data_IF_517413991092
#
_entry.id   IF_517413991092
#
_cell.length_a   1.000
_cell.length_b   1.000
_cell.length_c   1.000
_cell.angle_alpha   90.00
_cell.angle_beta   90.00
_cell.angle_gamma   90.00
#
_symmetry.space_group_name_H-M   'P 1'
#
loop_
_entity.id
_entity.type
_entity.pdbx_description
1 polymer ?
#
# COMPACT_ATOMS: atom_id res chain seq x y z
N UNK A 1 6.03 -11.87 -18.75
CA UNK A 1 6.85 -12.38 -17.97
C UNK A 1 6.16 -13.16 -16.50
N UNK A 2 6.52 -13.70 -15.57
CA UNK A 2 6.89 -14.20 -14.58
C UNK A 2 6.69 -13.81 -13.31
N UNK A 3 5.55 -13.01 -12.29
CA UNK A 3 5.74 -12.14 -11.99
C UNK A 3 5.48 -12.45 -10.01
N UNK A 4 5.96 -12.75 -9.22
CA UNK A 4 5.98 -12.78 -7.84
C UNK A 4 5.19 -11.36 -7.24
N UNK A 5 3.87 -12.07 -6.50
CA UNK A 5 3.48 -10.36 -5.34
C UNK A 5 3.41 -10.73 -3.82
N UNK A 6 4.77 -10.72 -2.58
CA UNK A 6 3.78 -11.42 -1.36
C UNK A 6 2.70 -10.20 -0.73
N UNK A 7 2.13 -10.67 -0.27
CA UNK A 7 1.00 -9.78 0.35
C UNK A 7 -0.06 -9.81 -0.35
N UNK A 8 -0.11 -10.69 -1.54
CA UNK A 8 -1.11 -10.69 -2.69
C UNK A 8 -2.23 -10.72 -2.08
N UNK A 9 -2.68 -11.31 -1.59
CA UNK A 9 -4.24 -11.33 -0.86
C UNK A 9 -4.85 -9.75 0.04
N UNK A 10 -3.70 -9.49 -0.24
CA UNK A 10 -3.93 -7.75 0.59
C UNK A 10 -4.62 -6.97 -0.21
N UNK A 11 -5.18 -5.79 -0.20
CA UNK A 11 -5.84 -4.46 -1.02
C UNK A 11 -4.88 -4.09 -2.21
N UNK A 12 -3.61 -3.84 -1.85
CA UNK A 12 -2.94 -3.25 -3.11
C UNK A 12 -2.28 -4.62 -4.07
N UNK A 13 -1.99 -5.67 -3.23
CA UNK A 13 -1.39 -6.93 -3.63
C UNK A 13 -2.41 -7.80 -4.65
N UNK A 14 -3.97 -7.63 -4.21
CA UNK A 14 -4.70 -8.22 -5.12
C UNK A 14 -5.27 -7.15 -6.44
N UNK A 15 -5.21 -5.91 -6.47
CA UNK A 15 -5.33 -5.17 -7.20
C UNK A 15 -4.08 -5.25 -8.31
N UNK A 16 -2.99 -5.45 -7.86
CA UNK A 16 -1.79 -5.14 -8.76
C UNK A 16 -1.80 -6.65 -9.58
N UNK A 17 -2.24 -7.80 -8.77
CA UNK A 17 -2.17 -8.67 -9.24
C UNK A 17 -3.62 -8.95 -10.54
N UNK A 18 -4.65 -8.70 -10.00
CA UNK A 18 -5.21 -8.47 -11.45
C UNK A 18 -5.53 -7.62 -12.31
N UNK A 19 -4.26 -6.78 -12.36
CA UNK A 19 -3.78 -5.72 -13.32
C UNK A 19 -2.72 -6.69 -14.26
N UNK A 20 -1.76 -6.55 -13.30
CA UNK A 20 -0.58 -7.34 -14.34
C UNK A 20 -0.89 -8.57 -15.45
N UNK A 21 -2.16 -9.48 -14.35
CA UNK A 21 -2.35 -10.42 -15.26
C UNK A 21 -3.37 -10.35 -16.60
N UNK A 22 -3.90 -9.20 -16.36
CA UNK A 22 -5.03 -8.46 -17.41
C UNK A 22 -4.04 -8.18 -18.47
N UNK A 23 -2.87 -7.38 -18.38
CA UNK A 23 -1.53 -6.70 -19.34
C UNK A 23 -1.40 -8.19 -19.70
N UNK A 24 -1.36 -9.63 -19.75
CA UNK A 24 -0.96 -10.52 -20.16
C UNK A 24 0.37 -11.27 -19.32
N UNK A 25 0.62 -10.78 -18.30
CA UNK A 25 1.89 -11.25 -17.24
C UNK A 25 1.50 -12.92 -16.51
N UNK A 26 2.49 -14.02 -15.99
CA UNK A 26 1.78 -14.76 -15.17
C UNK A 26 1.92 -14.35 -13.93
N UNK A 27 0.95 -14.60 -13.45
CA UNK A 27 1.38 -13.83 -11.60
C UNK A 27 1.15 -15.07 -10.80
N UNK A 28 1.46 -15.15 -9.63
CA UNK A 28 1.52 -15.98 -8.55
C UNK A 28 2.00 -15.30 -7.41
N UNK A 29 0.85 -15.00 -6.47
CA UNK A 29 0.76 -14.02 -4.94
C UNK A 29 1.29 -15.29 -3.95
N UNK A 30 1.70 -14.96 -2.94
CA UNK A 30 2.23 -15.23 -1.47
C UNK A 30 1.01 -14.57 -0.57
N UNK A 31 0.24 -15.18 0.48
CA UNK A 31 -0.29 -14.57 1.53
C UNK A 31 -0.41 -15.30 2.90
N UNK A 32 -0.35 -14.91 4.06
CA UNK A 32 -0.61 -15.44 5.39
C UNK A 32 -1.53 -15.72 5.91
N UNK A 33 -2.70 -14.83 5.16
CA UNK A 33 -3.85 -14.48 5.22
C UNK A 33 -3.94 -13.96 6.90
N UNK A 34 -2.93 -13.03 7.15
CA UNK A 34 -2.64 -12.62 8.81
C UNK A 34 -4.45 -12.06 8.82
N UNK A 35 -4.68 -12.11 10.48
CA UNK A 35 -5.73 -11.42 11.16
C UNK A 35 -5.96 -10.24 11.86
N UNK A 36 -4.94 -8.93 10.85
CA UNK A 36 -4.87 -7.48 11.30
C UNK A 36 -6.22 -6.91 10.92
N UNK A 37 -7.14 -7.20 9.68
CA UNK A 37 -8.48 -7.29 9.82
C UNK A 37 -9.06 -8.12 9.41
N UNK A 38 -10.52 -8.12 9.15
CA UNK A 38 -11.65 -9.66 8.48
C UNK A 38 -10.47 -10.35 7.76
N UNK A 39 -10.53 -11.37 8.23
CA UNK A 39 -9.55 -12.16 7.37
C UNK A 39 -10.84 -12.78 5.85
N UNK A 40 -11.61 -12.78 6.29
CA UNK A 40 -12.60 -12.93 5.28
C UNK A 40 -12.71 -11.70 3.79
N UNK A 41 -12.39 -10.89 3.86
CA UNK A 41 -12.17 -9.58 2.68
C UNK A 41 -10.81 -10.29 1.84
N UNK A 42 -9.80 -10.80 2.41
CA UNK A 42 -8.85 -11.58 1.91
C UNK A 42 -9.05 -12.53 1.53
N UNK A 43 -10.27 -13.73 1.99
CA UNK A 43 -10.35 -14.74 1.36
C UNK A 43 -11.18 -14.60 0.01
N UNK A 44 -12.01 -13.80 0.32
CA UNK A 44 -12.42 -13.19 -1.28
C UNK A 44 -11.98 -12.62 -2.31
N UNK A 45 -10.49 -12.19 -1.96
CA UNK A 45 -10.01 -11.08 -2.65
C UNK A 45 -8.66 -12.40 -3.68
N UNK A 46 -8.59 -13.31 -2.32
CA UNK A 46 -8.18 -14.71 -3.07
C UNK A 46 -8.79 -15.46 -4.17
N UNK A 47 -10.23 -15.71 -3.83
CA UNK A 47 -11.12 -16.31 -4.24
C UNK A 47 -11.41 -15.85 -6.08
N UNK A 48 -11.41 -14.50 -5.67
CA UNK A 48 -11.42 -13.59 -7.16
C UNK A 48 -10.03 -13.82 -8.08
N UNK A 49 -9.31 -13.84 -7.37
CA UNK A 49 -7.57 -13.77 -8.10
C UNK A 49 -7.74 -15.48 -8.31
N UNK A 50 -7.80 -16.43 -8.02
CA UNK A 50 -7.87 -17.83 -8.43
C UNK A 50 -9.04 -18.00 -9.73
N UNK A 51 -10.19 -17.62 -9.40
CA UNK A 51 -10.78 -17.37 -10.55
C UNK A 51 -10.76 -16.62 -11.66
N UNK A 52 -9.97 -15.80 -11.32
CA UNK A 52 -8.90 -15.33 -12.75
C UNK A 52 -7.87 -15.83 -13.48
N UNK A 53 -7.43 -17.40 -12.72
CA UNK A 53 -6.24 -18.04 -13.27
C UNK A 53 -5.09 -17.91 -12.19
N UNK A 54 -5.17 -16.92 -11.42
CA UNK A 54 -3.84 -16.25 -10.74
C UNK A 54 -3.80 -17.18 -9.82
N UNK A 55 -2.39 -18.29 -9.38
CA UNK A 55 -2.19 -18.69 -8.16
C UNK A 55 -1.69 -17.96 -7.17
N UNK A 56 -2.63 -18.14 -6.17
CA UNK A 56 -2.28 -18.27 -4.66
C UNK A 56 -1.80 -19.11 -3.70
N UNK A 57 -0.92 -18.84 -3.37
CA UNK A 57 -0.08 -19.93 -2.29
C UNK A 57 -0.19 -19.27 -1.02
N UNK A 58 -0.99 -20.08 -0.17
CA UNK A 58 -1.14 -19.95 1.61
C UNK A 58 0.30 -20.26 2.27
N UNK A 59 0.70 -19.15 2.38
CA UNK A 59 2.02 -19.11 3.47
C UNK A 59 2.74 -18.10 3.94
N UNK A 60 3.38 -18.45 4.72
CA UNK A 60 4.56 -17.42 5.16
C UNK A 60 5.42 -16.70 4.59
N UNK A 61 5.67 -15.66 4.41
CA UNK A 61 7.33 -15.48 3.76
C UNK A 61 8.44 -15.47 4.62
N UNK A 62 8.21 -15.55 5.84
CA UNK A 62 9.27 -15.76 6.90
C UNK A 62 10.16 -17.59 6.43
N UNK A 63 9.21 -18.30 6.39
CA UNK A 63 9.30 -19.66 6.18
C UNK A 63 8.62 -20.31 4.82
N UNK A 64 7.90 -20.36 4.14
CA UNK A 64 7.72 -20.37 2.99
C UNK A 64 8.15 -20.06 1.49
N UNK A 65 8.98 -18.55 1.79
CA UNK A 65 9.64 -17.87 0.75
C UNK A 65 10.12 -19.17 -0.37
N UNK A 66 11.10 -19.83 0.35
CA UNK A 66 11.90 -20.74 -0.38
C UNK A 66 11.22 -21.36 -1.13
N UNK A 67 10.06 -22.01 -0.81
CA UNK A 67 9.65 -23.38 -1.69
C UNK A 67 8.88 -22.70 -2.45
N UNK A 68 7.82 -20.93 -2.48
CA UNK A 68 7.29 -20.73 -3.43
C UNK A 68 8.03 -19.68 -4.32
N UNK A 69 9.57 -19.25 -3.95
CA UNK A 69 10.29 -19.36 -5.06
C UNK A 69 11.22 -20.23 -5.58
N UNK A 70 10.86 -21.25 -5.21
CA UNK A 70 12.12 -22.49 -6.17
C UNK A 70 11.19 -23.20 -6.72
N UNK A 71 9.84 -22.73 -6.98
CA UNK A 71 9.13 -23.71 -8.18
C UNK A 71 8.45 -22.69 -8.85
N UNK A 72 9.29 -21.23 -9.23
CA UNK A 72 9.34 -20.80 -10.19
C UNK A 72 10.31 -19.77 -10.64
N UNK A 73 10.26 -19.37 -11.45
CA UNK A 73 11.29 -18.20 -12.64
C UNK A 73 11.03 -17.10 -12.60
N UNK A 74 10.93 -16.30 -11.28
CA UNK A 74 10.19 -14.86 -11.15
C UNK A 74 11.39 -13.59 -11.81
N UNK A 75 10.49 -12.70 -12.78
CA UNK A 75 11.51 -11.69 -13.71
C UNK A 75 11.34 -10.85 -12.88
N UNK A 76 10.36 -10.07 -11.95
CA UNK A 76 10.28 -9.62 -11.12
C UNK A 76 9.38 -9.58 -9.58
N UNK A 77 9.52 -9.65 -8.31
CA UNK A 77 9.01 -9.43 -7.44
C UNK A 77 8.36 -8.10 -6.69
N UNK A 78 7.39 -8.25 -6.34
CA UNK A 78 6.40 -7.38 -5.44
C UNK A 78 6.12 -7.36 -4.28
N UNK A 79 7.21 -6.67 -3.11
CA UNK A 79 7.31 -7.17 -2.00
C UNK A 79 6.22 -6.16 -1.41
N UNK A 80 5.07 -6.90 -0.69
CA UNK A 80 3.66 -5.93 -0.39
C UNK A 80 3.39 -6.37 1.13
N UNK A 81 4.04 -7.65 1.36
CA UNK A 81 3.36 -8.02 2.48
C UNK A 81 3.92 -7.26 3.56
N UNK A 82 3.25 -7.13 4.79
CA UNK A 82 3.94 -6.18 6.10
C UNK A 82 3.10 -5.88 6.24
N UNK A 83 2.92 -5.58 8.24
CA UNK A 83 1.92 -4.66 8.58
C UNK A 83 1.36 -3.57 8.80
N UNK A 84 0.45 -2.95 8.30
CA UNK A 84 0.24 -2.00 7.87
C UNK A 84 -0.21 -0.79 9.00
N UNK A 85 -0.12 -0.02 9.07
CA UNK A 85 -0.73 1.49 9.99
C UNK A 85 -0.12 1.79 11.39
N UNK A 86 -0.19 2.90 11.53
CA UNK A 86 0.61 3.91 12.80
C UNK A 86 -0.10 3.17 14.11
N UNK A 87 -1.46 2.79 14.17
CA UNK A 87 -2.16 2.83 15.37
C UNK A 87 -1.80 1.22 15.97
N UNK A 88 -1.62 0.35 15.16
CA UNK A 88 -1.58 -0.78 15.19
C UNK A 88 0.13 -1.02 15.83
N UNK A 89 1.05 -0.05 15.10
CA UNK A 89 2.26 -0.09 15.73
C UNK A 89 2.80 0.57 16.80
N UNK A 90 2.18 0.97 17.48
CA UNK A 90 2.04 1.62 18.75
C UNK A 90 1.37 0.78 20.04
N UNK A 91 0.76 -0.06 20.02
CA UNK A 91 0.30 -1.78 20.45
C UNK A 91 1.28 -2.53 20.16
N UNK A 92 1.39 -3.14 19.17
CA UNK A 92 2.67 -4.00 19.24
C UNK A 92 3.57 -4.02 18.36
N UNK A 93 4.94 -2.53 18.99
CA UNK A 93 6.21 -2.26 17.94
C UNK A 93 6.48 -3.15 17.39
N UNK A 94 7.03 -4.52 18.28
CA UNK A 94 8.09 -5.72 17.97
C UNK A 94 7.63 -6.40 16.91
N UNK A 95 5.81 -6.65 16.65
CA UNK A 95 5.98 -7.36 15.36
C UNK A 95 5.98 -6.68 13.85
N UNK A 96 6.20 -5.45 14.09
CA UNK A 96 7.00 -4.01 13.07
C UNK A 96 7.99 -4.48 13.11
N UNK A 97 9.26 -5.11 13.91
CA UNK A 97 10.32 -5.48 13.16
C UNK A 97 10.61 -6.57 12.94
N UNK A 98 9.95 -7.93 13.23
CA UNK A 98 9.63 -9.09 13.14
C UNK A 98 8.67 -8.83 11.43
N UNK A 99 7.63 -8.36 11.34
CA UNK A 99 7.01 -8.51 10.24
C UNK A 99 7.18 -7.44 8.83
N UNK A 100 7.91 -6.52 9.35
CA UNK A 100 8.61 -5.56 8.19
C UNK A 100 9.35 -5.66 8.17
N UNK A 101 10.48 -5.67 9.04
CA UNK A 101 12.19 -5.47 9.08
C UNK A 101 12.67 -6.46 8.43
N UNK A 102 12.53 -7.57 9.73
CA UNK A 102 13.27 -9.04 8.72
C UNK A 102 12.37 -9.76 7.91
N UNK A 103 11.67 -9.61 7.69
CA UNK A 103 10.50 -9.89 6.47
C UNK A 103 11.33 -9.84 5.46
N UNK A 104 11.31 -8.27 5.23
CA UNK A 104 12.05 -7.18 3.94
C UNK A 104 13.86 -8.21 4.12
N UNK A 105 14.38 -8.36 4.95
CA UNK A 105 15.63 -8.82 5.22
C UNK A 105 15.58 -10.21 4.22
N UNK A 106 14.59 -10.75 4.75
CA UNK A 106 14.27 -12.51 4.09
C UNK A 106 14.02 -12.49 2.47
N UNK A 107 13.18 -11.53 2.33
CA UNK A 107 13.47 -11.35 0.88
C UNK A 107 14.38 -10.62 -0.09
N UNK A 108 15.13 -10.02 0.64
CA UNK A 108 16.41 -9.30 0.37
C UNK A 108 17.42 -10.54 -0.10
N UNK A 109 17.17 -11.39 1.00
CA UNK A 109 18.09 -12.40 0.84
C UNK A 109 18.05 -13.39 0.37
N UNK A 110 16.19 -14.12 -0.50
CA UNK A 110 16.03 -14.75 -1.14
C UNK A 110 16.40 -14.25 -2.47
N UNK A 111 16.12 -12.84 -2.69
CA UNK A 111 16.07 -11.82 -4.40
C UNK A 111 17.52 -12.26 -4.55
N UNK A 112 18.72 -12.22 -3.82
CA UNK A 112 19.73 -12.15 -3.68
C UNK A 112 20.10 -13.57 -4.25
N UNK A 113 19.78 -14.72 -3.72
CA UNK A 113 20.19 -16.29 -3.65
C UNK A 113 19.49 -16.83 -4.73
N UNK A 114 18.33 -16.67 -5.13
CA UNK A 114 17.56 -16.63 -6.49
C UNK A 114 17.90 -15.91 -8.12
N UNK A 115 18.75 -15.52 -7.51
CA UNK A 115 18.79 -14.44 -8.27
C UNK A 115 17.81 -13.08 -9.31
N UNK A 116 17.00 -13.10 -8.48
CA UNK A 116 15.18 -12.08 -9.17
C UNK A 116 16.01 -10.94 -9.37
N UNK A 117 15.72 -10.77 -11.22
CA UNK A 117 16.33 -9.61 -11.58
C UNK A 117 15.98 -8.15 -11.00
N UNK A 118 14.71 -8.08 -10.59
CA UNK A 118 13.99 -6.95 -10.17
C UNK A 118 12.76 -7.27 -8.77
N UNK A 119 13.07 -6.43 -7.62
CA UNK A 119 12.51 -6.48 -6.64
C UNK A 119 11.51 -5.02 -6.57
N UNK A 120 10.18 -5.01 -6.06
CA UNK A 120 9.94 -3.47 -6.01
C UNK A 120 9.62 -3.67 -4.61
N UNK A 121 9.60 -2.69 -3.90
CA UNK A 121 9.32 -2.75 -2.43
C UNK A 121 8.13 -1.02 -1.61
N UNK A 122 6.67 -1.84 -0.85
CA UNK A 122 6.17 -1.50 -0.74
C UNK A 122 6.78 -0.35 0.58
N UNK A 123 6.88 0.90 0.39
CA UNK A 123 7.24 1.70 1.52
C UNK A 123 5.96 2.47 1.66
N UNK A 124 6.26 3.79 2.28
CA UNK A 124 4.83 4.47 2.94
C UNK A 124 5.48 5.68 2.98
N UNK A 125 4.43 6.87 2.85
CA UNK A 125 4.63 8.06 3.12
C UNK A 125 4.95 8.86 4.64
N UNK A 126 4.71 7.66 5.44
CA UNK A 126 5.27 8.02 6.70
C UNK A 126 6.02 8.44 7.07
N UNK A 127 7.26 7.76 6.68
CA UNK A 127 8.73 7.45 6.56
C UNK A 127 9.15 9.60 6.23
N UNK A 128 8.33 10.20 6.10
CA UNK A 128 8.78 11.67 5.59
C UNK A 128 8.36 12.14 7.24
N UNK A 129 7.65 11.27 8.28
CA UNK A 129 7.42 12.33 9.99
C UNK A 129 6.73 13.43 9.49
N UNK A 130 7.09 14.51 10.04
CA UNK A 130 5.98 15.32 10.71
C UNK A 130 6.41 17.02 9.36
N UNK A 131 5.89 17.26 8.71
CA UNK A 131 6.55 17.94 7.12
C UNK A 131 5.72 18.96 6.85
N UNK A 132 5.87 19.57 6.06
CA UNK A 132 4.44 20.43 5.47
C UNK A 132 5.17 20.73 3.94
N UNK A 133 4.03 20.98 3.49
CA UNK A 133 4.33 20.73 1.56
C UNK A 133 4.53 19.92 1.01
N UNK A 134 4.89 20.00 -0.54
CA UNK A 134 4.62 18.57 -1.64
C UNK A 134 6.55 18.21 -0.90
N UNK A 135 5.88 16.49 -1.08
CA UNK A 135 7.49 15.65 -0.11
C UNK A 135 7.79 15.14 -1.37
N UNK A 136 9.96 15.78 -1.18
CA UNK A 136 9.98 15.40 -2.22
C UNK A 136 11.25 13.59 -1.61
N UNK A 137 11.29 12.84 -2.57
CA UNK A 137 12.04 11.18 -1.69
C UNK A 137 13.17 11.92 -1.21
N UNK A 138 14.10 12.86 -1.27
CA UNK A 138 15.03 12.72 -0.64
C UNK A 138 15.06 13.45 0.73
N UNK A 139 13.46 14.22 1.19
CA UNK A 139 13.13 15.03 2.25
C UNK A 139 13.42 13.77 3.73
N UNK A 140 12.94 12.26 2.77
CA UNK A 140 13.23 11.54 4.33
C UNK A 140 14.23 11.31 5.30
N UNK A 141 14.70 12.29 6.32
CA UNK A 141 15.54 12.04 7.14
C UNK A 141 15.87 10.80 8.24
N UNK A 142 15.14 10.39 8.20
CA UNK A 142 14.81 9.06 9.82
C UNK A 142 14.10 9.73 10.78
N UNK A 143 13.42 11.04 10.74
CA UNK A 143 13.03 11.72 11.75
C UNK A 143 11.34 11.46 11.48
N UNK A 144 10.83 9.91 12.04
CA UNK A 144 9.43 9.25 11.99
C UNK A 144 8.59 9.33 13.23
N UNK A 145 7.60 9.81 13.04
CA UNK A 145 6.37 9.90 14.09
C UNK A 145 5.68 8.51 14.92
N UNK A 146 6.27 6.92 14.37
CA UNK A 146 5.64 6.39 14.64
C UNK A 146 6.93 4.85 14.76
N UNK A 147 6.47 4.03 15.05
CA UNK A 147 6.78 2.33 15.03
C UNK A 147 6.78 2.11 13.58
N UNK A 148 5.72 1.94 13.33
CA UNK A 148 5.71 1.50 11.66
C UNK A 148 6.30 2.65 10.75
N UNK A 149 6.28 3.90 10.54
CA UNK A 149 7.23 4.51 9.93
C UNK A 149 8.83 4.18 10.09
N UNK A 150 9.22 4.18 11.50
CA UNK A 150 10.15 3.28 11.61
C UNK A 150 11.13 2.29 11.24
N UNK A 151 10.16 1.09 11.01
CA UNK A 151 9.90 -0.21 10.42
C UNK A 151 9.96 0.01 8.90
N UNK A 152 9.49 0.61 8.20
CA UNK A 152 9.18 0.98 6.62
C UNK A 152 10.61 1.76 6.58
N UNK A 153 10.80 2.76 6.86
CA UNK A 153 11.68 3.23 7.07
C UNK A 153 13.27 2.31 6.90
N UNK A 154 13.84 1.79 7.87
CA UNK A 154 14.68 0.95 8.47
C UNK A 154 14.89 -0.47 6.87
N UNK A 155 13.53 -0.02 6.55
CA UNK A 155 13.50 -1.72 5.63
C UNK A 155 14.31 -1.08 4.33
N UNK A 156 13.64 0.35 4.32
CA UNK A 156 13.79 1.27 2.70
C UNK A 156 15.63 0.90 2.72
N UNK A 157 16.15 1.08 4.03
CA UNK A 157 17.40 0.96 4.09
C UNK A 157 18.45 -0.43 3.64
N UNK A 158 17.79 -1.06 4.70
CA UNK A 158 18.34 -2.54 3.67
C UNK A 158 17.90 -2.87 2.68
N UNK A 159 17.14 -1.90 2.40
CA UNK A 159 16.76 -1.97 0.24
C UNK A 159 18.31 -1.16 -0.19
N UNK A 160 18.31 -0.05 0.26
CA UNK A 160 19.77 0.46 -0.19
C UNK A 160 21.26 -0.28 0.10
N UNK A 161 21.11 -0.96 1.20
CA UNK A 161 22.23 -1.84 1.35
C UNK A 161 22.47 -2.49 0.44
N UNK A 162 21.72 -3.51 0.10
CA UNK A 162 21.53 -4.89 -0.87
C UNK A 162 22.11 -4.27 -2.54
N UNK A 163 21.25 -2.99 -2.73
CA UNK A 163 22.10 -2.25 -3.98
C UNK A 163 23.06 -2.15 -4.29
N UNK A 164 24.07 -2.17 -2.98
CA UNK A 164 25.35 -1.18 -3.15
C UNK A 164 25.83 -2.30 -2.76
N UNK A 165 25.85 -3.08 -1.90
CA UNK A 165 26.84 -4.62 -1.66
C UNK A 165 26.74 -5.33 -2.92
N UNK A 166 25.36 -6.01 -3.16
CA UNK A 166 25.10 -7.02 -4.20
C UNK A 166 24.31 -6.33 -5.71
N UNK A 167 24.33 -5.40 -5.84
CA UNK A 167 23.47 -4.84 -7.27
C UNK A 167 22.21 -5.10 -7.86
N UNK A 168 21.50 -5.45 -6.32
CA UNK A 168 19.95 -6.29 -6.64
C UNK A 168 19.36 -4.75 -7.15
N UNK A 169 18.66 -4.92 -8.39
CA UNK A 169 17.86 -3.89 -8.82
C UNK A 169 16.52 -3.94 -8.15
N UNK A 170 16.44 -2.54 -7.22
CA UNK A 170 15.06 -2.30 -6.72
C UNK A 170 14.61 -0.96 -6.90
N UNK A 171 13.50 -0.74 -6.48
CA UNK A 171 12.43 0.24 -7.07
C UNK A 171 11.56 0.48 -5.91
N UNK A 172 11.66 1.03 -4.78
CA UNK A 172 11.26 1.39 -3.84
C UNK A 172 9.80 2.45 -3.79
N UNK A 173 8.90 1.77 -3.94
CA UNK A 173 7.13 2.91 -3.63
C UNK A 173 6.81 3.41 -2.49
N UNK A 174 7.10 5.16 -2.15
CA UNK A 174 6.39 6.05 -0.96
C UNK A 174 4.91 5.90 -1.27
N UNK A 175 4.32 4.46 -0.67
CA UNK A 175 2.54 4.78 -1.16
C UNK A 175 1.82 6.36 -0.34
N UNK A 176 1.31 6.95 -0.43
CA UNK A 176 0.53 8.30 0.07
C UNK A 176 -1.14 7.26 0.56
N UNK A 177 -1.85 8.09 0.74
CA UNK A 177 -3.30 7.27 1.28
C UNK A 177 -3.63 6.68 0.26
N UNK A 178 -3.39 5.30 -0.27
CA UNK A 178 -4.08 4.92 -1.08
C UNK A 178 -5.53 4.55 -0.33
N UNK A 179 -6.70 4.40 -1.50
CA UNK A 179 -8.05 4.63 -1.53
C UNK A 179 -8.72 3.58 -2.71
N UNK A 180 -9.83 3.06 -2.11
CA UNK A 180 -10.79 2.26 -3.52
C UNK A 180 -11.68 1.43 -3.05
N UNK A 181 -12.13 0.50 -4.19
CA UNK A 181 -13.07 -0.53 -3.66
C UNK A 181 -11.93 -1.67 -3.11
N UNK A 182 -12.65 -2.90 -2.03
CA UNK A 182 -12.30 -3.74 -1.67
C UNK A 182 -11.04 -3.29 -0.86
N UNK A 183 -10.86 -1.87 -0.06
CA UNK A 183 -10.10 -1.62 0.92
C UNK A 183 -10.19 -1.93 2.26
N UNK A 184 -9.26 -1.49 2.60
CA UNK A 184 -8.88 -1.90 4.37
C UNK A 184 -9.62 -1.32 4.87
N UNK A 185 -10.74 -1.95 6.14
CA UNK A 185 -11.61 -1.27 6.84
C UNK A 185 -11.18 -1.05 7.81
N UNK A 186 -9.84 -0.14 8.06
CA UNK A 186 -9.21 0.65 9.26
C UNK A 186 -9.02 2.16 8.94
N UNK A 187 -9.08 2.52 7.50
CA UNK A 187 -8.71 3.47 6.57
C UNK A 187 -10.14 4.24 6.88
N UNK A 188 -9.98 5.66 7.09
CA UNK A 188 -10.78 6.44 7.23
C UNK A 188 -11.72 6.52 6.26
N UNK A 189 -11.80 6.63 5.13
CA UNK A 189 -12.98 6.57 3.83
C UNK A 189 -13.82 5.40 3.75
N UNK A 190 -13.02 3.68 4.13
CA UNK A 190 -13.54 3.24 3.91
C UNK A 190 -15.15 2.93 5.26
N UNK A 191 -14.60 3.43 6.31
CA UNK A 191 -15.01 3.64 7.28
C UNK A 191 -16.40 4.73 7.43
N UNK A 192 -16.28 5.70 6.97
CA UNK A 192 -17.02 6.88 6.42
C UNK A 192 -17.96 6.38 5.73
N UNK A 193 -17.81 5.34 4.39
CA UNK A 193 -18.52 5.33 3.82
C UNK A 193 -19.26 3.92 4.17
N UNK A 194 -18.69 3.27 5.11
CA UNK A 194 -19.50 1.67 5.79
C UNK A 194 -20.35 2.76 6.92
N UNK A 195 -20.01 3.55 7.58
CA UNK A 195 -20.94 4.21 8.44
C UNK A 195 -22.25 4.52 8.17
N UNK A 196 -22.02 5.88 7.12
CA UNK A 196 -22.59 6.47 6.22
C UNK A 196 -24.05 5.83 6.04
N UNK A 197 -23.28 4.64 5.08
CA UNK A 197 -24.35 3.41 4.40
C UNK A 197 -25.52 2.93 5.69
N UNK A 198 -24.55 2.86 6.41
CA UNK A 198 -25.81 2.36 7.86
C UNK A 198 -26.12 3.65 8.34
N UNK A 199 -26.51 4.52 8.24
CA UNK A 199 -26.72 5.98 8.71
C UNK A 199 -26.60 5.88 10.22
N UNK A 200 -25.13 5.73 10.20
CA UNK A 200 -24.52 6.06 11.64
C UNK A 200 -23.83 7.00 11.37
N UNK A 201 -23.29 7.97 12.57
CA UNK A 201 -22.60 9.34 12.76
C UNK A 201 -20.90 8.66 12.04
N UNK A 202 -20.46 9.92 11.36
CA UNK A 202 -18.63 10.03 11.29
C UNK A 202 -17.88 10.53 12.08
N UNK A 203 -16.86 9.95 12.47
CA UNK A 203 -15.97 10.47 13.54
C UNK A 203 -14.42 10.95 12.62
N UNK A 204 -14.27 12.07 12.53
CA UNK A 204 -12.85 12.72 12.41
C UNK A 204 -12.25 12.67 13.60
N UNK A 205 -10.95 12.12 12.84
CA UNK A 205 -9.67 12.50 14.30
C UNK A 205 -8.78 13.55 13.77
N UNK A 206 -8.41 14.38 14.33
CA UNK A 206 -8.21 16.18 14.48
C UNK A 206 -8.62 16.29 13.05
N UNK A 207 -7.67 17.11 12.20
CA UNK A 207 -7.48 17.87 11.08
C UNK A 207 -6.80 17.82 9.91
N UNK A 208 -6.21 15.86 9.72
CA UNK A 208 -5.62 15.89 9.05
C UNK A 208 -5.45 16.04 7.33
N UNK A 209 -4.74 16.65 6.44
CA UNK A 209 -4.41 16.41 5.03
C UNK A 209 -3.97 15.27 4.88
N UNK A 210 -4.51 14.49 3.29
CA UNK A 210 -4.21 13.95 2.87
C UNK A 210 -4.26 13.44 1.26
N UNK A 211 -2.89 12.85 1.05
CA UNK A 211 -3.05 12.83 -0.35
C UNK A 211 -3.96 11.18 -0.59
N UNK A 212 -4.83 11.76 -0.79
CA UNK A 212 -5.78 10.55 -0.91
C UNK A 212 -5.53 10.17 -2.92
N UNK A 213 -4.77 8.83 -2.95
CA UNK A 213 -4.62 8.42 -4.21
C UNK A 213 -5.24 6.82 -4.56
N UNK A 214 -5.93 7.12 -5.65
CA UNK A 214 -6.96 5.82 -5.60
C UNK A 214 -5.96 4.90 -6.55
N UNK A 215 -6.57 3.17 -5.79
CA UNK A 215 -5.87 2.08 -6.11
C UNK A 215 -5.60 1.97 -7.38
N UNK A 216 -6.24 2.15 -8.88
CA UNK A 216 -6.15 1.90 -9.73
C UNK A 216 -5.00 2.84 -10.69
N UNK A 217 -5.04 4.07 -9.84
CA UNK A 217 -3.44 5.21 -10.40
C UNK A 217 -1.97 4.15 -9.68
N UNK A 218 -2.61 4.09 -8.42
CA UNK A 218 -0.92 3.39 -7.94
C UNK A 218 -0.86 1.89 -8.60
N UNK A 219 -1.60 0.71 -8.84
CA UNK A 219 -1.13 -0.17 -9.83
C UNK A 219 -0.56 0.10 -10.93
N UNK A 220 -1.55 0.86 -11.71
CA UNK A 220 -0.75 1.89 -13.22
C UNK A 220 0.68 1.60 -13.08
N UNK A 221 0.68 2.67 -11.64
CA UNK A 221 2.12 3.41 -11.22
C UNK A 221 3.09 2.33 -11.63
N UNK A 222 2.82 1.12 -10.63
CA UNK A 222 3.48 -0.23 -10.10
C UNK A 222 4.00 -0.69 -11.25
N UNK A 223 2.93 -1.39 -12.61
CA UNK A 223 3.13 -1.56 -13.82
C UNK A 223 3.98 -0.88 -14.83
N UNK A 224 3.79 0.33 -14.64
CA UNK A 224 4.58 1.04 -15.31
C UNK A 224 6.25 1.39 -14.79
N UNK A 225 6.06 1.29 -13.87
CA UNK A 225 7.25 0.99 -12.65
C UNK A 225 8.43 -0.11 -13.19
N UNK A 226 7.12 -1.29 -13.27
CA UNK A 226 7.80 -2.27 -13.79
C UNK A 226 8.04 -3.01 -15.77
N UNK A 227 7.71 -1.94 -15.93
CA UNK A 227 8.02 -2.12 -17.72
C UNK A 227 9.29 -1.17 -18.29
N UNK A 228 9.34 -0.23 -17.15
CA UNK A 228 10.60 0.83 -17.30
C UNK A 228 11.97 0.12 -16.35
N UNK A 229 11.50 -0.95 -15.60
CA UNK A 229 12.68 -1.61 -14.89
C UNK A 229 13.26 -0.54 -13.64
N UNK A 230 12.15 0.44 -12.99
CA UNK A 230 12.90 1.59 -12.35
C UNK A 230 13.10 1.15 -11.06
N UNK A 231 14.85 1.92 -11.08
CA UNK A 231 15.18 1.24 -10.21
C UNK A 231 15.53 2.98 -9.20
N UNK A 232 15.25 2.86 -7.86
CA UNK A 232 15.43 3.83 -6.87
C UNK A 232 14.32 4.16 -5.84
N UNK A 233 13.76 5.62 -5.07
CA UNK A 233 12.93 5.18 -4.46
C UNK A 233 11.67 6.72 -5.59
N UNK A 234 10.24 6.23 -5.08
CA UNK A 234 9.57 6.78 -6.39
C UNK A 234 8.17 7.28 -5.07
N UNK A 235 7.89 8.34 -4.82
CA UNK A 235 6.44 8.53 -4.54
C UNK A 235 5.14 8.00 -5.26
N UNK A 236 4.46 7.68 -4.98
CA UNK A 236 3.37 7.06 -5.47
C UNK A 236 2.10 8.04 -4.80
N UNK A 237 1.47 9.23 -5.10
CA UNK A 237 0.41 9.81 -4.98
C UNK A 237 -0.24 10.58 -5.53
N UNK A 238 -1.24 11.12 -5.58
CA UNK A 238 -2.53 11.97 -6.12
C UNK A 238 -1.65 13.13 -6.64
N UNK A 239 -0.72 13.85 -5.64
CA UNK A 239 -0.13 15.02 -5.55
C UNK A 239 -1.48 16.19 -5.85
N UNK A 240 -2.18 15.88 -4.94
CA UNK A 240 -3.08 16.73 -4.16
C UNK A 240 -3.61 16.06 -3.19
N UNK A 241 -3.12 17.45 -2.05
CA UNK A 241 -3.97 17.31 -0.58
C UNK A 241 -5.62 17.88 -0.45
N UNK A 242 -5.55 16.92 0.07
CA UNK A 242 -7.52 16.60 0.53
C UNK A 242 -7.55 17.14 1.90
N UNK A 243 -8.68 17.41 2.52
CA UNK A 243 -8.66 17.73 3.65
C UNK A 243 -9.70 16.43 4.38
N UNK A 244 -9.43 15.79 5.29
CA UNK A 244 -10.13 14.38 5.54
C UNK A 244 -11.71 14.72 6.02
N UNK A 245 -11.22 16.00 7.44
CA UNK A 245 -12.83 16.69 7.20
C UNK A 245 -13.58 17.00 6.10
N UNK A 246 -13.50 17.86 5.14
CA UNK A 246 -14.07 17.74 4.11
C UNK A 246 -14.30 16.58 3.44
N UNK A 247 -13.77 15.67 3.33
CA UNK A 247 -14.48 14.44 2.75
C UNK A 247 -15.52 13.57 3.53
N UNK A 248 -15.37 13.77 4.69
CA UNK A 248 -16.19 13.30 5.56
C UNK A 248 -17.55 13.86 6.15
N UNK A 249 -17.64 15.70 5.46
CA UNK A 249 -18.54 16.71 5.40
C UNK A 249 -19.52 16.19 4.07
N UNK A 250 -19.02 16.22 2.92
CA UNK A 250 -19.48 15.38 1.85
C UNK A 250 -20.46 14.36 2.09
N UNK A 251 -19.85 13.31 2.85
CA UNK A 251 -20.54 12.32 3.04
C UNK A 251 -21.52 12.19 4.18
N UNK A 252 -21.39 12.77 4.95
CA UNK A 252 -22.47 13.53 5.63
C UNK A 252 -23.71 14.38 5.39
N UNK A 253 -23.32 15.33 4.52
CA UNK A 253 -24.54 15.96 3.82
C UNK A 253 -24.85 15.13 2.32
N UNK A 254 -24.09 14.13 1.63
CA UNK A 254 -25.13 13.22 1.08
C UNK A 254 -25.94 12.19 1.68
N UNK A 255 -25.51 11.23 2.55
CA UNK A 255 -26.53 10.60 3.38
C UNK A 255 -27.33 11.09 4.55
N UNK A 256 -27.14 12.48 4.40
CA UNK A 256 -28.04 12.93 5.96
C UNK A 256 -27.45 12.27 7.33
N UNK A 257 -25.92 11.66 7.63
CA UNK A 257 -25.66 11.31 8.82
C UNK A 257 -24.64 12.72 9.40
N UNK A 258 -24.92 13.01 10.97
CA UNK A 258 -24.08 13.85 11.80
C UNK A 258 -22.33 13.50 11.47
N UNK A 259 -21.63 14.45 11.34
CA UNK A 259 -20.42 14.55 11.31
C UNK A 259 -19.89 14.74 12.88
N UNK A 260 -19.50 14.15 13.90
CA UNK A 260 -18.44 14.51 14.56
C UNK A 260 -16.75 14.54 14.75
N UNK A 261 -16.33 15.51 15.82
CA UNK A 261 -14.84 15.45 15.37
C UNK A 261 -14.12 15.40 16.93
N UNK A 262 -13.16 14.39 17.21
CA UNK A 262 -12.38 13.59 17.91
C UNK A 262 -10.91 14.77 18.10
N UNK A 263 -10.54 14.61 19.27
CA UNK A 263 -8.98 14.90 19.17
C UNK A 263 -8.20 14.33 18.17
N UNK A 264 -6.63 14.33 17.73
CA UNK A 264 -5.83 13.79 16.89
C UNK A 264 -5.33 12.40 17.66
N UNK A 265 -5.07 11.75 16.52
CA UNK A 265 -4.63 10.82 17.27
C UNK A 265 -2.90 10.95 17.12
N UNK A 266 -2.58 9.85 18.51
CA UNK A 266 -0.60 10.17 18.60
C UNK A 266 -0.04 9.07 17.79
N UNK A 267 0.75 9.51 17.03
CA UNK A 267 1.60 9.18 15.74
C UNK A 267 0.98 9.40 14.49
N UNK A 268 0.22 9.92 14.01
CA UNK A 268 -0.23 10.36 13.10
C UNK A 268 0.22 12.01 12.57
N UNK A 269 0.64 12.57 11.51
CA UNK A 269 1.18 13.66 10.87
C UNK A 269 -0.02 14.03 10.80
N UNK A 270 0.38 15.55 10.62
CA UNK A 270 -0.64 16.51 10.17
C UNK A 270 -1.41 16.29 8.45
N UNK A 271 -0.06 16.57 7.58
CA UNK A 271 -0.72 16.58 6.76
C UNK A 271 0.43 15.29 6.29
N UNK A 272 0.01 14.88 4.46
CA UNK A 272 0.97 14.25 3.48
C UNK A 272 0.12 14.50 2.21
N UNK A 273 1.11 14.82 1.38
CA UNK A 273 1.35 15.93 0.29
C UNK A 273 2.42 15.09 -0.81
N UNK A 274 2.63 14.56 -1.51
CA UNK A 274 3.53 13.91 -2.74
C UNK A 274 3.74 14.88 -3.68
N UNK A 275 5.08 15.10 -4.01
CA UNK A 275 5.67 15.38 -5.68
C UNK A 275 5.91 14.14 -5.93
N UNK A 276 4.93 13.94 -7.39
CA UNK A 276 5.43 13.03 -8.54
C UNK A 276 6.41 12.89 -9.45
N UNK A 277 7.04 14.02 -9.18
CA UNK A 277 7.78 14.21 -10.07
C UNK A 277 8.93 13.13 -10.74
N UNK A 278 9.37 12.77 -9.87
CA UNK A 278 11.02 11.41 -9.88
C UNK A 278 9.76 10.27 -11.04
N UNK A 279 8.73 10.09 -10.24
CA UNK A 279 7.93 8.82 -10.93
C UNK A 279 7.11 9.15 -12.32
N UNK A 280 6.88 10.59 -12.21
CA UNK A 280 6.48 11.12 -13.67
C UNK A 280 7.91 11.28 -15.00
N UNK A 281 9.05 11.48 -14.45
CA UNK A 281 9.98 11.86 -15.59
C UNK A 281 10.49 10.31 -15.78
N UNK A 282 10.64 9.17 -14.83
CA UNK A 282 10.96 7.68 -14.64
C UNK A 282 10.02 7.45 -15.50
N UNK A 283 8.74 6.84 -15.14
CA UNK A 283 8.15 6.03 -16.25
C UNK A 283 6.62 6.60 -16.17
N UNK A 284 6.60 7.95 -16.16
CA UNK A 284 5.68 7.99 -16.97
C UNK A 284 3.96 8.45 -16.03
N UNK A 285 4.34 7.96 -14.56
CA UNK A 285 2.84 8.26 -13.61
C UNK A 285 2.81 9.66 -13.25
N UNK A 286 1.51 9.26 -14.00
CA UNK A 286 -0.21 10.46 -13.99
C UNK A 286 -0.81 10.32 -13.34
N UNK A 287 -1.67 10.47 -11.61
CA UNK A 287 -2.82 10.12 -11.49
C UNK A 287 -3.82 10.80 -12.04
N UNK A 288 -4.89 10.02 -12.55
CA UNK A 288 -5.84 10.60 -13.24
C UNK A 288 -7.34 10.59 -12.44
N UNK A 289 -7.17 9.83 -11.06
CA UNK A 289 -8.67 9.54 -10.81
C UNK A 289 -9.00 10.92 -9.37
N UNK A 290 -9.92 11.48 -9.24
CA UNK A 290 -10.10 12.69 -8.58
C UNK A 290 -10.83 11.64 -7.33
N UNK A 291 -10.74 13.01 -6.51
CA UNK A 291 -11.68 11.84 -4.83
C UNK A 291 -13.19 11.66 -4.97
N UNK A 292 -13.46 12.77 -5.31
CA UNK A 292 -14.70 12.46 -5.96
C UNK A 292 -15.39 11.17 -6.71
N UNK A 293 -14.48 11.09 -7.57
CA UNK A 293 -14.70 9.81 -8.54
C UNK A 293 -14.09 8.42 -7.92
N UNK A 294 -13.43 8.36 -7.06
CA UNK A 294 -12.80 7.52 -6.04
C UNK A 294 -13.85 7.09 -5.09
N UNK A 295 -14.52 7.84 -4.59
CA UNK A 295 -15.89 8.11 -3.25
C UNK A 295 -16.92 7.12 -3.97
N UNK A 296 -17.50 7.69 -5.31
CA UNK A 296 -18.53 7.07 -5.98
C UNK A 296 -18.21 5.55 -6.26
N UNK A 297 -17.22 5.53 -6.58
CA UNK A 297 -16.74 3.64 -7.16
C UNK A 297 -16.73 3.14 -5.54
N UNK A 298 -16.27 3.77 -4.43
CA UNK A 298 -16.40 2.99 -3.34
C UNK A 298 -17.80 2.73 -2.67
N UNK A 299 -18.96 3.69 -2.85
CA UNK A 299 -20.02 3.67 -2.38
C UNK A 299 -20.72 2.65 -3.24
N UNK A 300 -20.48 2.67 -4.76
CA UNK A 300 -21.45 1.27 -5.14
C UNK A 300 -21.06 0.08 -5.08
N UNK A 301 -19.40 -0.29 -4.70
CA UNK A 301 -19.14 -1.41 -4.41
C UNK A 301 -19.67 -1.86 -2.52
N UNK A 302 -19.89 -0.92 -1.96
CA UNK A 302 -19.96 -1.27 -0.49
C UNK A 302 -21.68 -1.13 -0.54
N UNK A 303 -22.50 -0.74 -1.59
CA UNK A 303 -24.23 -0.60 -1.87
C UNK A 303 -23.89 -2.33 -2.36
N UNK A 304 -23.61 -2.69 -3.09
CA UNK A 304 -23.24 -4.26 -4.05
C UNK A 304 -22.94 -5.16 -2.80
N UNK A 305 -22.57 -4.92 -1.26
CA UNK A 305 -22.57 -5.72 -0.48
C UNK A 305 -23.23 -5.53 1.25
N UNK A 306 -23.93 -4.97 1.26
CA UNK A 306 -24.81 -4.72 2.12
C UNK A 306 -26.34 -5.19 2.08
#
# INVERSE_FOLDING_TARGET
>A
MQIGITGGAGFIGSALALRLHASGHTVSVIDAFTDYYDVELKLERARLLQQNGIEVFEGNVHEDLPTWLGSHSFAAVFHLAALPGVPGSLQEPHRYIEDDIAMTVTVLEAARTYAIPHLFFASSSSVYGEQTGALLEHQATGQVMSPYAAAKYSAETFCQAYQNLYGLQIGIFRFFTVYGPAGRPDMALYRFIEQALRGQPLTVFGDPIRDFTYIDDITRGMEQALQAQATGVFNLGANRPESVRDAAAMLGERFDVPVAFAPARAGDVSMTWSNTDAARKTFGYVPSVTLADGMERMITWHRDRL
#
